data_IF_372158435056
#
_entry.id   IF_372158435056
#
_cell.length_a   1.000
_cell.length_b   1.000
_cell.length_c   1.000
_cell.angle_alpha   90.00
_cell.angle_beta   90.00
_cell.angle_gamma   90.00
#
_symmetry.space_group_name_H-M   'P 1'
#
loop_
_entity.id
_entity.type
_entity.pdbx_description
1 polymer ?
#
# COMPACT_ATOMS: atom_id res chain seq x y z
N UNK A 1 18.23 -1.98 -19.78
CA UNK A 1 19.23 -2.99 -21.01
C UNK A 1 19.95 -3.73 -20.90
N UNK A 2 20.98 -4.22 -19.84
CA UNK A 2 21.49 -4.85 -18.66
C UNK A 2 21.31 -6.00 -18.95
N UNK A 3 19.98 -5.75 -17.45
CA UNK A 3 19.02 -6.85 -17.04
C UNK A 3 18.40 -8.04 -18.28
N UNK A 4 17.97 -7.76 -18.90
CA UNK A 4 17.56 -7.79 -19.69
C UNK A 4 18.25 -8.92 -21.15
N UNK A 5 19.50 -8.60 -20.89
CA UNK A 5 20.86 -9.13 -21.91
C UNK A 5 21.07 -10.37 -20.78
N UNK A 6 21.11 -10.21 -19.42
CA UNK A 6 21.75 -11.32 -18.87
C UNK A 6 20.47 -12.65 -18.86
N UNK A 7 19.12 -11.81 -18.32
CA UNK A 7 18.55 -12.99 -17.98
C UNK A 7 17.77 -13.73 -19.90
N UNK A 8 17.98 -12.91 -20.77
CA UNK A 8 17.92 -13.80 -22.21
C UNK A 8 18.57 -14.85 -21.88
N UNK A 9 19.61 -14.58 -21.27
CA UNK A 9 20.79 -15.84 -21.43
C UNK A 9 20.82 -16.95 -20.67
N UNK A 10 20.06 -16.69 -19.40
CA UNK A 10 18.91 -18.05 -19.10
C UNK A 10 17.85 -18.14 -19.54
N UNK A 11 17.47 -17.87 -20.79
CA UNK A 11 16.04 -17.91 -21.61
C UNK A 11 14.83 -17.70 -20.74
N UNK A 12 15.10 -16.55 -19.81
CA UNK A 12 13.59 -16.31 -19.14
C UNK A 12 13.95 -14.88 -19.76
N UNK A 13 12.13 -14.81 -20.28
CA UNK A 13 11.43 -13.16 -20.64
C UNK A 13 11.28 -12.09 -19.86
N UNK A 14 11.51 -11.16 -19.97
CA UNK A 14 11.33 -9.58 -19.18
C UNK A 14 10.06 -8.78 -19.72
N UNK A 15 10.00 -7.98 -18.74
CA UNK A 15 9.04 -6.89 -19.53
C UNK A 15 9.12 -6.08 -18.35
N UNK A 16 9.78 -4.50 -18.94
CA UNK A 16 9.89 -3.17 -18.51
C UNK A 16 8.52 -2.62 -17.91
N UNK A 17 8.62 -2.11 -16.50
CA UNK A 17 7.43 -1.81 -15.94
C UNK A 17 7.74 -0.27 -15.44
N UNK A 18 7.74 0.99 -16.12
CA UNK A 18 7.84 2.76 -15.37
C UNK A 18 6.30 2.87 -14.53
N UNK A 19 6.55 3.17 -13.24
CA UNK A 19 5.51 3.55 -12.06
C UNK A 19 5.74 4.84 -11.64
N UNK A 20 5.30 5.49 -11.54
CA UNK A 20 4.58 6.79 -10.58
C UNK A 20 4.40 6.21 -9.84
N UNK A 21 4.66 7.68 -8.54
CA UNK A 21 4.35 7.33 -7.26
C UNK A 21 2.49 7.34 -7.44
N UNK A 22 1.73 8.40 -8.00
CA UNK A 22 0.70 8.62 -8.56
C UNK A 22 -0.23 6.91 -8.82
N UNK A 23 0.77 6.28 -9.46
CA UNK A 23 -0.13 4.82 -9.86
C UNK A 23 0.32 3.91 -9.18
N UNK A 24 0.90 4.11 -8.08
CA UNK A 24 0.83 3.35 -7.34
C UNK A 24 -0.42 3.69 -5.73
N UNK A 25 -0.38 4.96 -5.77
CA UNK A 25 -1.66 5.35 -4.46
C UNK A 25 -3.35 5.46 -5.33
N UNK A 26 -3.09 6.06 -6.34
CA UNK A 26 -4.63 5.83 -6.64
C UNK A 26 -4.99 4.53 -7.33
N UNK A 27 -6.50 4.36 -6.89
CA UNK A 27 -6.58 2.91 -6.87
C UNK A 27 -6.92 2.46 -8.13
N UNK A 28 -7.56 3.01 -9.07
CA UNK A 28 -7.54 2.01 -10.46
C UNK A 28 -6.43 2.67 -11.00
N UNK A 29 -5.43 3.28 -10.84
CA UNK A 29 -4.26 3.03 -11.95
C UNK A 29 -3.63 2.00 -10.99
N UNK A 30 -3.71 1.68 -9.70
CA UNK A 30 -2.79 0.75 -8.98
C UNK A 30 -3.76 -0.92 -9.19
N UNK A 31 -4.82 -0.58 -10.06
CA UNK A 31 -5.52 -1.88 -10.10
C UNK A 31 -5.37 -2.08 -11.81
N UNK A 32 -4.83 -1.50 -12.58
CA UNK A 32 -4.31 -1.52 -14.02
C UNK A 32 -3.17 -2.03 -14.16
N UNK A 33 -1.89 -1.51 -13.10
CA UNK A 33 -0.94 -2.03 -12.63
C UNK A 33 -0.64 -3.32 -12.24
N UNK A 34 -1.71 -4.08 -11.26
CA UNK A 34 -1.86 -4.97 -10.44
C UNK A 34 -2.17 -6.16 -11.66
N UNK A 35 -3.13 -5.57 -12.46
CA UNK A 35 -3.90 -6.78 -13.49
C UNK A 35 -2.58 -7.00 -14.84
N UNK A 36 -2.18 -6.42 -14.89
CA UNK A 36 -0.63 -5.89 -15.97
C UNK A 36 0.47 -6.97 -15.07
N UNK A 37 0.98 -6.35 -14.35
CA UNK A 37 1.76 -6.99 -13.71
C UNK A 37 1.93 -8.98 -13.31
N UNK A 38 0.44 -9.05 -12.95
CA UNK A 38 0.01 -10.61 -12.88
C UNK A 38 -0.33 -11.28 -13.85
N UNK A 39 -0.79 -10.91 -14.76
CA UNK A 39 -0.48 -11.17 -16.23
C UNK A 39 0.79 -11.57 -17.05
N UNK A 40 2.15 -10.70 -16.39
CA UNK A 40 3.27 -10.92 -17.17
C UNK A 40 4.30 -12.37 -16.20
N UNK A 41 3.42 -12.11 -14.84
CA UNK A 41 3.72 -13.48 -14.02
C UNK A 41 3.43 -15.15 -14.29
N UNK A 42 2.32 -14.70 -14.78
CA UNK A 42 1.54 -15.51 -15.13
C UNK A 42 2.11 -16.51 -16.67
N UNK A 43 2.48 -15.30 -17.16
CA UNK A 43 3.25 -15.73 -19.20
C UNK A 43 4.70 -16.21 -18.95
N UNK A 44 5.13 -16.45 -17.60
CA UNK A 44 6.53 -16.68 -17.25
C UNK A 44 7.61 -15.49 -17.43
N UNK A 45 6.76 -14.46 -17.42
CA UNK A 45 7.85 -12.99 -17.69
C UNK A 45 8.32 -12.77 -16.19
N UNK A 46 9.67 -12.31 -16.43
CA UNK A 46 10.04 -11.22 -14.81
C UNK A 46 9.48 -10.05 -15.25
N UNK A 47 8.59 -9.17 -14.63
CA UNK A 47 8.63 -7.81 -14.48
C UNK A 47 9.62 -7.18 -13.74
N UNK A 48 10.53 -5.99 -14.60
CA UNK A 48 11.14 -4.90 -14.23
C UNK A 48 11.11 -3.68 -14.07
N UNK A 49 10.53 -3.22 -12.41
CA UNK A 49 10.07 -2.24 -12.09
C UNK A 49 10.76 -1.03 -11.80
N UNK A 50 10.85 -0.28 -12.48
CA UNK A 50 11.16 1.43 -12.08
C UNK A 50 10.18 2.34 -11.51
N UNK A 51 11.33 3.39 -11.01
CA UNK A 51 10.13 5.07 -11.18
C UNK A 51 10.14 5.49 -12.45
N UNK A 52 9.45 6.05 -12.94
CA UNK A 52 9.36 6.87 -14.17
C UNK A 52 9.33 8.28 -13.85
N UNK A 53 10.96 8.92 -13.33
CA UNK A 53 11.83 9.68 -13.29
C UNK A 53 11.40 11.09 -14.68
N UNK A 54 11.26 10.61 -15.83
CA UNK A 54 10.34 11.60 -16.75
C UNK A 54 9.36 12.56 -16.89
N UNK A 55 8.33 11.61 -16.06
CA UNK A 55 6.78 12.35 -16.00
C UNK A 55 6.69 12.41 -14.51
N UNK A 56 6.91 12.23 -13.42
CA UNK A 56 7.09 12.56 -12.01
C UNK A 56 7.48 13.72 -11.62
N UNK A 57 6.27 14.32 -11.54
CA UNK A 57 6.62 16.11 -10.79
C UNK A 57 7.97 16.32 -9.19
N UNK A 58 8.68 17.28 -9.35
CA UNK A 58 9.58 17.52 -8.37
C UNK A 58 9.46 17.89 -7.17
N UNK A 59 7.84 17.56 -6.89
CA UNK A 59 7.72 17.75 -5.08
C UNK A 59 7.67 16.47 -4.42
N UNK A 60 7.77 15.29 -5.04
CA UNK A 60 8.32 13.91 -4.70
C UNK A 60 9.29 13.57 -4.42
N UNK A 61 10.26 14.34 -5.36
CA UNK A 61 12.24 13.81 -5.41
C UNK A 61 12.89 13.37 -3.92
N UNK A 62 12.25 12.31 -3.74
CA UNK A 62 13.49 11.26 -2.78
C UNK A 62 12.92 9.60 -3.21
N UNK A 63 14.25 9.71 -4.16
CA UNK A 63 14.40 8.98 -5.09
C UNK A 63 14.62 7.55 -3.95
N UNK A 64 13.41 6.54 -3.35
CA UNK A 64 13.49 6.07 -3.09
C UNK A 64 12.79 4.51 -3.21
N UNK A 65 13.51 3.58 -4.05
CA UNK A 65 13.35 2.21 -4.53
C UNK A 65 12.65 1.69 -3.52
N UNK A 66 12.89 2.02 -2.44
CA UNK A 66 12.64 0.68 -0.96
C UNK A 66 11.14 1.28 -1.41
N UNK A 67 10.71 2.19 -1.08
CA UNK A 67 9.40 2.94 -0.71
C UNK A 67 8.54 2.39 -2.13
N UNK A 68 9.07 2.39 -3.27
CA UNK A 68 8.46 1.99 -4.60
C UNK A 68 8.19 0.18 -4.47
N UNK A 69 9.40 -0.35 -4.01
CA UNK A 69 8.99 -1.82 -3.87
C UNK A 69 8.18 -2.13 -2.79
N UNK A 70 8.17 -1.59 -1.56
CA UNK A 70 7.21 -2.10 -0.86
C UNK A 70 5.69 -1.78 -1.92
N UNK A 71 5.13 -0.57 -2.29
CA UNK A 71 4.06 -0.22 -2.77
C UNK A 71 4.04 -1.26 -3.85
N UNK A 72 4.62 -1.60 -4.43
CA UNK A 72 4.78 -3.08 -5.85
C UNK A 72 4.42 -4.03 -5.09
N UNK A 73 4.73 -4.57 -3.97
CA UNK A 73 4.65 -5.62 -3.42
C UNK A 73 3.41 -5.77 -2.94
N UNK A 74 2.34 -4.58 -2.32
CA UNK A 74 1.24 -4.25 -1.59
C UNK A 74 0.23 -4.46 -3.10
N UNK A 75 0.59 -3.95 -4.27
CA UNK A 75 -0.34 -3.97 -5.08
C UNK A 75 0.04 -5.90 -5.90
N UNK A 76 0.99 -6.29 -5.75
CA UNK A 76 0.84 -7.87 -5.88
C UNK A 76 0.40 -8.60 -5.00
N UNK A 77 0.14 -7.90 -4.12
CA UNK A 77 0.04 -9.12 -2.45
C UNK A 77 1.09 -9.88 -2.74
N UNK A 78 1.79 -9.66 -2.28
CA UNK A 78 3.37 -10.52 -2.37
C UNK A 78 3.59 -10.96 -0.68
N UNK A 79 4.14 -12.11 -0.25
CA UNK A 79 3.94 -12.66 0.89
C UNK A 79 5.40 -12.37 1.24
N UNK A 80 6.39 -11.84 1.03
CA UNK A 80 7.20 -11.61 1.27
C UNK A 80 8.19 -10.29 0.55
N UNK A 81 8.72 -9.48 0.96
CA UNK A 81 9.39 -8.52 -0.23
C UNK A 81 10.58 -8.41 0.48
N UNK A 82 12.24 -8.28 -0.62
CA UNK A 82 13.36 -8.87 -0.35
C UNK A 82 14.08 -7.15 -0.45
N UNK A 83 14.86 -6.65 0.45
CA UNK A 83 15.75 -5.42 -0.02
C UNK A 83 17.19 -5.89 0.58
N UNK A 84 17.88 -5.56 -1.21
CA UNK A 84 19.54 -6.19 -0.42
C UNK A 84 19.83 -5.04 -0.40
N UNK A 85 20.73 -5.13 0.53
CA UNK A 85 21.87 -3.58 1.02
C UNK A 85 22.97 -3.70 0.91
N UNK A 86 23.99 -3.28 1.20
CA UNK A 86 25.43 -3.10 1.28
C UNK A 86 25.78 -3.39 2.77
N UNK A 87 25.02 -3.04 4.02
CA UNK A 87 24.91 -3.85 5.30
C UNK A 87 24.13 -5.56 5.20
N UNK A 88 24.34 -5.89 6.75
CA UNK A 88 23.62 -7.19 6.62
C UNK A 88 22.51 -7.05 7.45
N UNK A 89 21.99 -6.09 7.80
CA UNK A 89 20.50 -5.93 8.25
C UNK A 89 20.69 -4.29 9.26
N UNK A 90 19.53 -4.51 10.43
CA UNK A 90 19.61 -3.62 10.67
C UNK A 90 20.10 -3.66 12.74
N UNK A 91 20.75 -3.02 13.16
CA UNK A 91 21.77 -3.36 14.46
C UNK A 91 21.23 -2.39 15.70
N UNK A 92 21.33 -2.96 16.96
CA UNK A 92 20.85 -2.15 17.83
C UNK A 92 21.35 -0.76 17.99
N UNK A 93 22.33 -0.85 17.24
CA UNK A 93 23.39 0.45 17.21
C UNK A 93 24.45 0.76 16.06
N UNK A 94 25.16 1.62 16.16
CA UNK A 94 26.00 1.36 14.42
C UNK A 94 27.59 0.83 14.98
N UNK A 95 27.38 -0.66 14.23
CA UNK A 95 28.39 -2.00 14.33
C UNK A 95 29.69 -0.71 13.53
N UNK A 96 29.92 0.21 12.93
CA UNK A 96 31.27 0.97 12.96
C UNK A 96 32.04 1.71 13.87
N UNK A 97 30.83 2.03 14.87
CA UNK A 97 31.08 2.49 16.29
C UNK A 97 31.60 1.80 17.23
N UNK A 98 30.65 0.54 17.39
CA UNK A 98 30.45 -0.34 18.37
C UNK A 98 30.75 -1.39 18.20
N UNK A 99 32.04 -1.89 18.91
CA UNK A 99 32.13 -3.63 18.66
C UNK A 99 31.12 -4.68 19.40
N UNK A 100 30.43 -4.06 20.54
CA UNK A 100 29.36 -4.75 20.93
C UNK A 100 27.59 -4.83 20.09
N UNK A 101 27.89 -3.99 18.68
CA UNK A 101 26.78 -3.92 18.09
C UNK A 101 26.25 -5.64 17.64
N UNK A 102 24.80 -5.19 17.71
CA UNK A 102 24.14 -6.74 17.66
C UNK A 102 22.62 -6.61 16.19
N UNK A 103 22.98 -7.46 15.60
CA UNK A 103 22.33 -7.99 14.56
C UNK A 103 21.06 -7.92 15.58
N UNK A 104 19.51 -7.39 14.56
CA UNK A 104 18.57 -8.00 15.07
C UNK A 104 17.89 -8.84 13.81
N UNK A 105 17.94 -9.87 13.63
CA UNK A 105 17.36 -10.78 13.03
C UNK A 105 15.98 -11.26 13.16
N UNK A 106 14.83 -10.62 14.22
CA UNK A 106 13.98 -10.61 13.82
C UNK A 106 13.49 -9.25 14.44
N UNK A 107 12.14 -8.55 13.82
CA UNK A 107 11.41 -7.61 14.47
C UNK A 107 10.25 -7.56 14.26
N UNK A 108 9.72 -7.91 15.41
CA UNK A 108 8.20 -7.78 15.28
C UNK A 108 7.20 -6.96 15.33
N UNK A 109 7.79 -5.65 15.67
CA UNK A 109 6.91 -4.28 15.65
C UNK A 109 7.68 -3.64 15.61
N UNK A 110 7.31 -2.13 14.59
CA UNK A 110 8.50 -1.34 14.07
C UNK A 110 7.39 -0.06 15.22
N UNK A 111 8.60 0.36 16.21
CA UNK A 111 8.08 1.61 17.26
C UNK A 111 9.05 2.54 16.92
N UNK A 112 8.98 3.12 17.74
CA UNK A 112 10.08 4.83 18.06
C UNK A 112 11.62 4.28 17.93
N UNK A 113 11.88 3.27 19.37
CA UNK A 113 12.97 2.85 19.28
C UNK A 113 13.78 2.44 17.85
N UNK A 114 13.00 0.92 17.20
CA UNK A 114 13.16 0.45 15.82
C UNK A 114 13.65 1.88 14.87
N UNK A 115 13.16 3.07 14.59
CA UNK A 115 13.25 4.38 14.01
C UNK A 115 14.08 4.87 14.32
N UNK A 116 14.67 5.38 15.86
CA UNK A 116 15.70 5.20 16.16
C UNK A 116 16.90 4.94 15.51
N UNK A 117 17.16 3.72 15.82
CA UNK A 117 18.03 2.21 15.47
C UNK A 117 18.75 2.72 14.01
N UNK A 118 17.64 3.20 13.67
CA UNK A 118 17.50 3.59 12.00
C UNK A 118 18.30 4.60 11.40
N UNK A 119 18.38 5.60 12.54
CA UNK A 119 18.85 6.82 12.22
C UNK A 119 19.80 7.24 12.63
N UNK A 120 20.39 6.47 13.86
CA UNK A 120 21.63 6.07 14.43
C UNK A 120 23.08 5.42 13.19
N UNK A 121 22.33 4.84 12.38
CA UNK A 121 23.00 4.23 11.22
C UNK A 121 23.27 5.10 10.25
N UNK A 122 22.87 6.46 9.97
CA UNK A 122 22.79 6.98 8.81
C UNK A 122 24.16 7.93 8.58
N UNK A 123 25.27 7.27 7.83
CA UNK A 123 26.39 8.09 7.73
C UNK A 123 25.94 9.39 6.70
N UNK A 124 26.82 10.67 6.56
CA UNK A 124 26.44 11.60 6.28
C UNK A 124 26.27 11.98 4.64
N UNK A 125 26.26 11.08 4.01
CA UNK A 125 26.63 11.20 2.74
C UNK A 125 25.53 10.12 1.81
N UNK A 126 24.18 10.13 2.25
CA UNK A 126 23.59 8.98 1.58
C UNK A 126 21.85 9.19 2.25
N UNK A 127 20.70 9.65 1.16
CA UNK A 127 19.47 10.48 1.33
C UNK A 127 18.15 9.55 1.77
N UNK A 128 18.71 8.09 2.15
CA UNK A 128 17.93 7.12 2.63
C UNK A 128 18.22 6.13 2.68
N UNK A 129 18.89 5.82 4.03
CA UNK A 129 19.90 4.58 4.30
C UNK A 129 19.06 3.50 4.85
N UNK A 130 19.19 3.65 6.52
CA UNK A 130 18.43 2.15 6.87
C UNK A 130 16.91 2.29 7.40
N UNK A 131 16.85 4.27 7.38
CA UNK A 131 15.17 4.58 7.68
C UNK A 131 14.52 4.51 6.49
N UNK A 132 14.38 4.61 5.22
CA UNK A 132 14.03 4.13 4.15
C UNK A 132 13.33 2.92 3.84
N UNK A 133 14.45 1.75 4.44
CA UNK A 133 13.93 0.50 4.24
C UNK A 133 13.53 0.25 5.65
N UNK A 134 13.54 0.61 6.66
CA UNK A 134 12.52 0.43 7.70
C UNK A 134 10.96 1.06 7.33
N UNK A 135 10.84 1.96 6.68
CA UNK A 135 9.39 2.42 6.26
C UNK A 135 9.47 1.96 5.19
N UNK A 136 9.57 1.28 4.64
CA UNK A 136 9.38 -0.10 3.30
C UNK A 136 8.54 -1.06 3.59
N UNK A 137 9.43 -1.61 4.87
CA UNK A 137 9.29 -2.94 6.05
C UNK A 137 7.49 -2.41 6.70
N UNK A 138 7.50 -1.23 6.99
CA UNK A 138 6.28 -0.85 7.76
C UNK A 138 5.25 -0.84 6.61
N UNK A 139 5.29 0.07 5.43
CA UNK A 139 4.17 -0.13 4.06
C UNK A 139 4.03 -1.47 3.86
N UNK A 140 4.65 -2.56 3.77
CA UNK A 140 4.52 -4.12 2.90
C UNK A 140 3.92 -4.46 4.31
N UNK A 141 4.55 -4.20 5.70
CA UNK A 141 4.06 -5.30 7.07
C UNK A 141 2.65 -4.84 7.33
N UNK A 142 2.14 -3.35 6.74
CA UNK A 142 0.64 -3.29 6.70
C UNK A 142 -0.53 -3.61 6.41
N UNK A 143 -0.05 -4.54 5.13
CA UNK A 143 -0.73 -5.38 4.11
C UNK A 143 -0.57 -6.71 4.40
N UNK A 144 0.54 -7.27 5.47
CA UNK A 144 0.51 -8.52 5.47
C UNK A 144 2.17 -9.19 4.78
N UNK A 145 2.41 -8.36 4.54
CA UNK A 145 3.58 -8.95 3.38
C UNK A 145 4.84 -8.87 4.47
N UNK A 146 5.49 -10.40 4.94
CA UNK A 146 6.82 -9.68 5.94
C UNK A 146 7.90 -8.83 4.73
N UNK A 147 9.12 -8.29 5.27
CA UNK A 147 9.93 -7.69 4.52
C UNK A 147 11.35 -8.23 5.37
N UNK A 148 12.33 -8.49 4.74
CA UNK A 148 13.67 -8.77 4.91
C UNK A 148 14.68 -8.06 4.24
N UNK A 149 15.51 -7.22 5.02
CA UNK A 149 16.12 -6.63 4.91
C UNK A 149 18.08 -7.34 5.05
N UNK A 150 19.22 -7.93 3.78
CA UNK A 150 20.25 -8.34 4.00
C UNK A 150 20.55 -7.87 2.82
N UNK A 151 22.60 -8.33 3.20
CA UNK A 151 23.37 -8.11 2.47
C UNK A 151 23.47 -8.65 1.13
N UNK A 152 23.50 -8.18 0.08
CA UNK A 152 23.09 -8.19 -1.21
C UNK A 152 24.65 -8.26 -1.93
N UNK A 153 25.70 -7.60 -1.51
CA UNK A 153 26.94 -7.39 -1.90
C UNK A 153 27.88 -8.59 -2.00
N UNK A 154 27.42 -9.94 -1.34
CA UNK A 154 28.59 -11.03 -1.42
C UNK A 154 27.74 -11.96 -2.84
N UNK A 155 28.72 -12.75 -2.58
CA UNK A 155 29.06 -13.72 -3.22
C UNK A 155 27.29 -14.62 -3.56
N UNK A 156 26.36 -14.85 -4.45
CA UNK A 156 25.59 -15.91 -4.36
C UNK A 156 24.19 -15.53 -2.83
N UNK A 157 23.89 -14.08 -2.36
CA UNK A 157 23.28 -14.08 -1.20
C UNK A 157 22.25 -14.54 -0.62
N UNK A 158 21.12 -14.90 -1.75
CA UNK A 158 20.13 -15.90 -1.33
C UNK A 158 20.70 -17.47 -1.05
N UNK A 159 21.88 -17.66 -1.41
CA UNK A 159 22.40 -19.15 -0.93
C UNK A 159 22.60 -18.85 0.81
N UNK A 160 22.92 -18.56 1.14
CA UNK A 160 23.17 -17.62 2.73
C UNK A 160 21.63 -17.53 3.45
N UNK A 161 20.71 -17.44 2.87
CA UNK A 161 19.42 -17.24 3.23
C UNK A 161 18.51 -18.72 4.34
N UNK A 162 19.25 -19.78 3.77
CA UNK A 162 19.08 -20.80 4.17
C UNK A 162 19.56 -21.31 5.35
N UNK A 163 20.47 -20.92 6.05
CA UNK A 163 21.21 -20.90 6.64
C UNK A 163 20.94 -19.98 8.64
N UNK A 164 19.92 -19.32 8.69
CA UNK A 164 19.05 -18.36 9.39
C UNK A 164 20.10 -17.51 9.95
N UNK A 165 21.06 -16.89 9.27
CA UNK A 165 21.86 -16.17 9.49
C UNK A 165 22.60 -14.56 9.14
N UNK A 166 21.37 -14.21 8.28
CA UNK A 166 21.61 -13.54 7.19
C UNK A 166 20.31 -11.92 7.01
N UNK A 167 20.50 -11.39 8.32
CA UNK A 167 19.79 -10.54 7.74
C UNK A 167 18.69 -10.02 8.98
N UNK A 168 17.75 -9.02 8.31
CA UNK A 168 17.14 -8.58 9.82
C UNK A 168 15.13 -8.65 8.97
N UNK A 169 14.50 -9.86 9.71
CA UNK A 169 13.59 -10.18 9.58
C UNK A 169 12.34 -9.24 9.89
N UNK A 170 11.50 -8.02 9.20
CA UNK A 170 10.19 -7.56 9.79
C UNK A 170 9.00 -8.59 9.58
N UNK A 171 8.56 -8.76 10.77
CA UNK A 171 7.74 -10.00 10.37
C UNK A 171 6.07 -8.70 10.69
N UNK A 172 4.91 -9.10 9.29
CA UNK A 172 3.72 -8.13 9.53
C UNK A 172 3.41 -8.74 10.74
N UNK A 173 2.92 -7.72 11.58
CA UNK A 173 1.62 -7.79 12.80
C UNK A 173 0.48 -8.24 11.68
N UNK A 174 0.12 -8.98 11.58
CA UNK A 174 -1.43 -10.00 11.06
C UNK A 174 -2.24 -9.47 10.02
N UNK A 175 -2.61 -10.76 9.44
CA UNK A 175 -3.55 -10.95 8.48
C UNK A 175 -4.14 -10.27 7.13
N UNK A 176 -4.34 -9.87 6.44
CA UNK A 176 -4.42 -9.51 4.90
C UNK A 176 -5.55 -8.58 4.83
N UNK A 177 -6.69 -8.95 6.13
CA UNK A 177 -7.78 -7.80 6.18
C UNK A 177 -7.64 -6.46 6.89
N UNK A 178 -6.78 -6.33 7.46
CA UNK A 178 -6.83 -5.17 8.29
C UNK A 178 -5.77 -3.87 7.83
N UNK A 179 -5.18 -4.20 6.40
CA UNK A 179 -4.42 -3.05 6.32
C UNK A 179 -5.65 -1.99 5.35
N UNK A 180 -6.16 -2.43 4.56
CA UNK A 180 -7.21 -1.07 4.22
C UNK A 180 -7.69 -0.92 4.87
N UNK A 181 -8.45 -1.46 6.12
CA UNK A 181 -8.76 0.05 7.21
C UNK A 181 -8.05 1.27 7.62
N UNK A 182 -7.03 0.46 8.01
CA UNK A 182 -5.70 1.32 8.27
C UNK A 182 -4.86 2.54 7.51
N UNK A 183 -5.01 2.23 6.29
CA UNK A 183 -4.25 2.57 4.80
C UNK A 183 -5.47 3.81 4.95
N UNK A 184 -7.09 3.64 5.24
CA UNK A 184 -8.08 4.64 4.88
C UNK A 184 -7.59 5.36 5.97
N UNK A 185 -7.74 5.07 7.10
CA UNK A 185 -7.82 5.59 8.83
C UNK A 185 -6.34 7.03 8.37
N UNK A 186 -5.00 6.39 7.96
CA UNK A 186 -4.10 7.45 7.86
C UNK A 186 -4.11 8.08 6.30
N UNK A 187 -4.78 8.40 5.22
CA UNK A 187 -5.48 8.76 4.44
C UNK A 187 -5.44 10.45 4.50
N UNK A 188 -4.93 11.34 4.13
CA UNK A 188 -4.84 12.63 3.98
C UNK A 188 -5.61 13.08 3.05
N UNK A 189 -5.82 12.61 1.82
CA UNK A 189 -6.71 13.00 0.62
C UNK A 189 -7.76 12.75 0.81
N UNK A 190 -8.96 13.19 1.04
CA UNK A 190 -10.23 13.13 0.44
C UNK A 190 -10.74 14.03 -0.42
N UNK A 191 -11.49 13.35 -1.27
CA UNK A 191 -12.15 13.86 -2.74
C UNK A 191 -13.88 14.28 -2.60
N UNK A 192 -14.50 13.81 -1.72
CA UNK A 192 -15.60 14.66 -1.48
C UNK A 192 -16.22 13.80 0.12
N UNK A 193 -17.61 14.05 0.42
CA UNK A 193 -17.99 13.68 1.57
C UNK A 193 -19.53 13.32 1.25
N UNK A 194 -19.74 11.73 1.92
CA UNK A 194 -21.48 11.57 1.77
C UNK A 194 -21.64 11.85 3.57
N UNK A 195 -22.95 12.42 3.24
CA UNK A 195 -24.16 12.60 5.05
C UNK A 195 -24.77 11.69 4.71
N UNK A 196 -24.81 10.96 5.40
CA UNK A 196 -25.94 9.37 6.10
C UNK A 196 -26.91 9.39 7.09
N UNK A 197 -27.86 8.82 6.67
CA UNK A 197 -29.11 8.74 8.03
C UNK A 197 -28.38 7.89 8.86
N UNK A 198 -29.44 7.83 10.22
CA UNK A 198 -29.05 6.86 11.56
C UNK A 198 -29.45 5.34 11.38
N UNK A 199 -30.08 4.92 10.48
CA UNK A 199 -29.99 3.91 9.75
C UNK A 199 -28.64 3.28 9.68
N UNK A 200 -28.30 3.92 8.64
CA UNK A 200 -26.79 3.96 7.75
C UNK A 200 -25.66 3.84 8.46
N UNK A 201 -26.02 5.03 9.57
CA UNK A 201 -24.83 4.63 10.97
C UNK A 201 -25.18 3.18 11.66
N UNK A 202 -26.23 3.12 12.61
CA UNK A 202 -26.20 1.60 13.15
C UNK A 202 -26.00 0.76 11.95
N UNK A 203 -26.16 0.70 10.41
CA UNK A 203 -25.64 -0.64 9.98
C UNK A 203 -24.03 -1.13 10.10
N UNK A 204 -23.46 0.49 9.65
CA UNK A 204 -22.23 0.70 9.78
C UNK A 204 -21.10 0.44 10.63
N UNK A 205 -22.11 0.58 11.99
CA UNK A 205 -21.53 0.22 13.27
C UNK A 205 -21.45 -1.33 13.33
N UNK A 206 -22.64 -2.00 13.27
CA UNK A 206 -22.53 -3.51 13.06
C UNK A 206 -21.70 -4.00 11.90
N UNK A 207 -21.11 -3.62 11.35
CA UNK A 207 -20.11 -3.76 9.99
C UNK A 207 -20.79 -3.70 8.59
N UNK A 208 -21.72 -3.75 8.48
CA UNK A 208 -22.42 -3.30 6.94
C UNK A 208 -21.81 -2.58 5.97
N UNK A 209 -21.86 -2.48 4.52
CA UNK A 209 -21.68 -2.08 3.96
C UNK A 209 -22.27 -0.09 3.75
N UNK A 210 -22.36 0.65 2.76
CA UNK A 210 -22.66 1.81 3.26
C UNK A 210 -23.49 1.52 1.48
N UNK A 211 -24.89 1.67 1.65
CA UNK A 211 -26.18 1.59 0.93
C UNK A 211 -26.74 2.80 0.48
N UNK A 212 -26.82 2.93 -1.02
CA UNK A 212 -27.62 4.11 -1.34
C UNK A 212 -28.63 4.44 -0.49
N UNK A 213 -29.49 3.84 0.22
CA UNK A 213 -30.89 3.90 0.84
C UNK A 213 -30.43 4.75 1.92
N UNK A 214 -29.22 4.78 2.38
CA UNK A 214 -28.57 5.07 3.91
C UNK A 214 -28.08 7.01 3.74
N UNK A 215 -27.75 7.40 2.15
CA UNK A 215 -27.03 8.20 1.59
C UNK A 215 -28.43 9.67 1.83
N UNK A 216 -27.99 10.41 2.58
CA UNK A 216 -29.23 12.08 2.36
C UNK A 216 -28.54 13.28 1.46
N UNK A 217 -27.16 13.24 1.56
CA UNK A 217 -26.86 14.31 0.66
C UNK A 217 -24.92 14.02 0.23
N UNK A 218 -24.65 14.46 -0.60
CA UNK A 218 -23.45 14.25 -1.38
C UNK A 218 -22.28 15.50 -1.68
N UNK A 219 -21.54 15.86 -1.34
CA UNK A 219 -20.39 16.96 -1.38
C UNK A 219 -18.95 16.94 -1.84
N UNK A 220 -19.32 17.64 -2.73
CA UNK A 220 -18.01 18.01 -3.57
C UNK A 220 -18.06 17.48 -4.61
N UNK A 221 -17.10 16.63 -5.18
CA UNK A 221 -16.89 15.94 -6.51
C UNK A 221 -15.87 14.54 -6.39
N UNK A 222 -16.00 13.66 -6.48
CA UNK A 222 -15.22 12.47 -6.71
C UNK A 222 -15.44 11.37 -8.03
N UNK A 223 -14.95 10.37 -7.88
CA UNK A 223 -15.15 9.54 -8.85
C UNK A 223 -15.12 8.19 -8.25
N UNK A 224 -15.69 7.36 -8.77
CA UNK A 224 -15.33 5.66 -8.32
C UNK A 224 -13.46 5.58 -8.43
N UNK A 225 -13.72 5.13 -6.89
CA UNK A 225 -11.87 4.87 -6.33
C UNK A 225 -12.03 5.58 -5.33
N UNK A 226 -12.26 6.73 -5.46
CA UNK A 226 -11.66 7.84 -4.51
C UNK A 226 -11.92 7.85 -2.98
N UNK A 227 -11.44 8.27 -2.35
CA UNK A 227 -11.50 8.07 -0.96
C UNK A 227 -12.50 9.24 -0.63
N UNK A 228 -13.72 8.96 -0.07
CA UNK A 228 -14.68 10.37 0.48
C UNK A 228 -14.90 9.54 2.10
N UNK A 229 -14.99 10.66 2.73
CA UNK A 229 -15.28 10.84 3.98
C UNK A 229 -17.26 10.72 4.36
N UNK A 230 -17.34 10.43 5.86
CA UNK A 230 -18.98 9.89 5.91
C UNK A 230 -19.00 10.61 7.12
N UNK A 231 -20.25 11.43 6.84
CA UNK A 231 -20.49 12.17 7.79
C UNK A 231 -22.07 12.24 8.37
N UNK A 232 -22.04 12.52 9.94
CA UNK A 232 -23.91 12.88 10.48
C UNK A 232 -24.42 13.41 9.66
N UNK A 233 -25.56 14.29 10.36
CA UNK A 233 -26.74 14.89 10.07
C UNK A 233 -25.87 16.22 10.51
N UNK A 234 -24.83 16.30 11.69
CA UNK A 234 -24.76 17.61 12.62
C UNK A 234 -23.00 17.69 11.81
N UNK A 235 -22.40 17.12 10.94
CA UNK A 235 -20.99 17.44 10.12
C UNK A 235 -19.97 16.05 11.05
N UNK A 236 -20.63 15.66 11.72
CA UNK A 236 -19.69 14.89 13.01
C UNK A 236 -19.20 13.75 11.62
N UNK A 237 -17.59 14.00 11.74
CA UNK A 237 -16.94 12.47 11.20
C UNK A 237 -17.05 11.44 11.36
N UNK A 238 -17.53 10.34 10.87
CA UNK A 238 -17.61 9.01 11.38
C UNK A 238 -16.90 8.30 10.69
N UNK A 239 -16.25 8.70 9.66
CA UNK A 239 -14.89 7.56 9.49
C UNK A 239 -14.93 7.52 7.85
N UNK A 240 -14.09 6.92 6.94
CA UNK A 240 -13.96 7.15 5.32
C UNK A 240 -14.15 5.97 4.83
N UNK A 241 -14.35 6.13 3.43
CA UNK A 241 -14.31 4.89 2.28
C UNK A 241 -14.06 5.20 1.02
N UNK A 242 -13.92 3.90 0.29
CA UNK A 242 -13.74 4.32 -0.82
C UNK A 242 -15.19 3.94 -1.46
N UNK A 243 -15.28 5.13 -2.62
CA UNK A 243 -16.81 5.00 -3.36
C UNK A 243 -16.40 4.01 -4.56
N UNK A 244 -17.54 3.26 -4.94
CA UNK A 244 -18.05 2.54 -5.78
C UNK A 244 -18.53 3.20 -7.01
N UNK A 245 -18.54 4.05 -6.56
CA UNK A 245 -19.63 5.49 -7.84
C UNK A 245 -18.88 6.91 -8.23
N UNK A 246 -19.04 7.49 -8.97
CA UNK A 246 -18.69 8.52 -9.46
C UNK A 246 -19.70 9.85 -8.71
N UNK A 247 -19.69 10.81 -8.29
CA UNK A 247 -20.52 11.63 -7.26
C UNK A 247 -21.43 11.97 -7.62
N UNK A 248 -21.88 11.89 -9.73
CA UNK A 248 -22.85 12.29 -9.75
C UNK A 248 -24.13 11.22 -10.02
N UNK A 249 -23.08 9.69 -10.27
CA UNK A 249 -24.06 8.65 -10.20
C UNK A 249 -24.96 8.31 -8.65
N UNK A 250 -23.98 8.64 -7.74
CA UNK A 250 -24.43 8.52 -6.10
C UNK A 250 -25.41 9.60 -6.29
N UNK A 251 -25.44 10.66 -6.86
CA UNK A 251 -26.75 11.72 -6.53
C UNK A 251 -27.81 10.96 -6.93
N UNK A 252 -27.63 10.43 -8.41
CA UNK A 252 -28.88 9.65 -9.06
C UNK A 252 -29.68 8.52 -8.18
N UNK A 253 -28.97 7.85 -7.83
CA UNK A 253 -29.00 6.66 -6.58
C UNK A 253 -29.09 6.63 -5.25
N UNK A 254 -28.91 8.08 -4.95
CA UNK A 254 -29.43 7.97 -3.06
C UNK A 254 -30.30 7.94 -2.66
N UNK A 255 -30.43 7.39 -1.58
CA UNK A 255 -32.12 7.24 -1.24
C UNK A 255 -32.81 5.79 -1.64
N UNK A 256 -32.37 4.81 -2.71
CA UNK A 256 -33.27 4.22 -3.39
C UNK A 256 -32.59 2.88 -2.97
N UNK A 257 -33.08 1.98 -3.54
CA UNK A 257 -33.05 0.49 -3.29
C UNK A 257 -31.81 -0.33 -4.12
N UNK A 258 -30.78 -1.34 -3.72
CA UNK A 258 -29.80 -1.23 -4.47
C UNK A 258 -30.61 -2.18 -5.83
N UNK A 259 -31.58 -2.80 -5.77
CA UNK A 259 -32.24 -3.33 -6.84
C UNK A 259 -32.64 -2.18 -7.96
N UNK A 260 -32.16 -1.08 -8.14
CA UNK A 260 -32.89 0.01 -8.47
C UNK A 260 -31.65 0.54 -9.57
N UNK A 261 -30.52 0.17 -8.91
CA UNK A 261 -29.45 1.04 -9.26
C UNK A 261 -29.20 0.30 -10.85
N UNK A 262 -29.14 -0.51 -11.38
CA UNK A 262 -29.81 -0.66 -12.65
C UNK A 262 -29.95 -0.54 -13.82
N UNK A 263 -31.36 -0.07 -13.67
CA UNK A 263 -32.52 0.79 -14.33
C UNK A 263 -32.24 2.15 -13.87
N UNK A 264 -31.58 2.94 -13.48
CA UNK A 264 -31.31 4.39 -12.86
C UNK A 264 -30.25 4.69 -13.74
N UNK A 265 -29.00 3.63 -13.45
CA UNK A 265 -27.53 4.09 -14.43
C UNK A 265 -27.63 3.29 -15.62
N UNK A 266 -28.26 2.41 -15.58
CA UNK A 266 -28.33 1.21 -17.13
C UNK A 266 -27.39 0.50 -17.19
N UNK A 267 -26.33 0.34 -15.74
CA UNK A 267 -25.51 -0.83 -15.81
C UNK A 267 -25.70 -1.62 -15.14
N UNK A 268 -25.23 -2.47 -14.75
CA UNK A 268 -25.12 -4.02 -13.78
C UNK A 268 -23.96 -2.84 -12.65
N UNK A 269 -24.39 -2.50 -11.41
CA UNK A 269 -23.31 -2.27 -10.65
C UNK A 269 -23.29 -2.88 -9.28
N UNK A 270 -22.54 -2.49 -8.26
CA UNK A 270 -22.47 -3.33 -6.95
C UNK A 270 -23.46 -2.89 -6.37
N UNK A 271 -24.05 -3.52 -5.59
CA UNK A 271 -25.25 -2.63 -4.27
C UNK A 271 -25.11 -1.60 -3.42
N UNK A 272 -23.78 -1.65 -3.06
CA UNK A 272 -23.28 -0.85 -2.24
C UNK A 272 -22.18 0.46 -2.69
N UNK A 273 -22.49 1.51 -2.12
CA UNK A 273 -21.48 2.52 -2.47
C UNK A 273 -20.22 2.56 -1.99
N UNK A 274 -20.13 1.67 -0.58
CA UNK A 274 -18.87 1.88 0.03
C UNK A 274 -18.75 0.33 0.54
N UNK A 275 -18.27 -0.72 0.27
CA UNK A 275 -18.03 -1.84 0.89
C UNK A 275 -17.41 -2.01 2.25
N UNK A 276 -17.91 -2.66 3.24
CA UNK A 276 -17.53 -2.85 4.27
C UNK A 276 -15.79 -2.81 4.79
N UNK A 277 -15.61 -3.99 3.64
CA UNK A 277 -13.96 -4.10 3.59
C UNK A 277 -12.93 -2.38 3.10
N UNK A 278 -13.39 -1.97 2.93
CA UNK A 278 -13.36 -0.85 2.01
C UNK A 278 -13.56 0.62 2.90
N UNK A 279 -14.44 0.44 3.99
CA UNK A 279 -14.79 1.15 4.82
C UNK A 279 -13.93 1.45 6.29
N UNK A 280 -13.38 2.45 6.99
CA UNK A 280 -13.06 2.66 8.10
C UNK A 280 -14.07 3.47 9.31
N UNK A 281 -14.72 3.47 10.12
CA UNK A 281 -14.97 3.89 10.93
C UNK A 281 -14.04 4.40 12.34
N UNK A 282 -14.31 6.25 12.33
CA UNK A 282 -12.97 6.49 13.70
C UNK A 282 -13.53 5.60 14.66
N UNK A 283 -12.97 5.22 15.54
CA UNK A 283 -13.31 4.49 16.81
C UNK A 283 -14.56 6.41 17.87
N UNK A 284 -15.09 5.67 18.60
CA UNK A 284 -15.54 6.65 19.44
C UNK A 284 -14.10 6.65 20.35
#
# INVERSE_FOLDING_TARGET
MILSRFLRKKKKKVAQILLTFSDTEDRRRSLNSRETIKSLILSDVIPIINENDTVATDELKFGDNDRLAARVAQIVEADLLLLLTDVKGLYNQNPKHYDNAKLLETVKKIDSQIYKMASSQTNSYGSGGMFTKIQAAEIAGSYGCNTLIFQGNIDNPFKNLKKNDVGSLFISSEKKKKGVKNWLAGSINISGTLEIDNGAINALNKGASLLPIGIQRVLGKFSKGDIIEIIDYNGKKLGKGISYYDANEVEMIKGKKSTLIKKILGYEGREEIIHRDYLYLSKR
#
